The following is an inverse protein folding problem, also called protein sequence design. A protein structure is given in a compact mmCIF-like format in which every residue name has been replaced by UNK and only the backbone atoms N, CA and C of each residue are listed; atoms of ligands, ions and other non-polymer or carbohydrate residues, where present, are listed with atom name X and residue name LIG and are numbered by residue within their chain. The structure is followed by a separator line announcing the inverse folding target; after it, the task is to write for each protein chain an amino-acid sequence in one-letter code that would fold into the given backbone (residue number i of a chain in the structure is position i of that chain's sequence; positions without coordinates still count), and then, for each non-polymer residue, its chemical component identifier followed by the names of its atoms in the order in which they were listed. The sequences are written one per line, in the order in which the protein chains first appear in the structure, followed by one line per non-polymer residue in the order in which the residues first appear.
data_IF_762023427703
#
_entry.id   IF_762023427703
#
_cell.length_a   1.000
_cell.length_b   1.000
_cell.length_c   1.000
_cell.angle_alpha   90.00
_cell.angle_beta   90.00
_cell.angle_gamma   90.00
#
_symmetry.space_group_name_H-M   'P 1'
#
loop_
_entity.id
_entity.type
_entity.pdbx_description
1 polymer ?
#
# COMPACT_ATOMS: atom_id res chain seq x y z
N UNK A 1 11.22 23.90 -29.30
CA UNK A 1 11.01 22.94 -28.13
C UNK A 1 9.45 22.53 -27.70
N UNK A 2 8.91 21.45 -28.67
CA UNK A 2 7.55 20.95 -28.81
C UNK A 2 7.20 20.64 -26.72
N UNK A 3 6.50 21.41 -26.12
CA UNK A 3 6.09 21.36 -25.08
C UNK A 3 5.17 19.73 -25.40
N UNK A 4 5.81 18.49 -25.24
CA UNK A 4 5.28 17.20 -24.76
C UNK A 4 4.61 17.45 -23.50
N UNK A 5 3.27 17.60 -23.50
CA UNK A 5 2.25 17.52 -22.55
C UNK A 5 2.73 15.96 -22.02
N UNK A 6 3.27 15.62 -20.62
CA UNK A 6 3.72 14.78 -19.94
C UNK A 6 1.83 14.25 -19.45
N UNK A 7 1.58 13.63 -20.76
CA UNK A 7 0.07 12.25 -20.29
C UNK A 7 -0.26 11.31 -19.46
N UNK A 8 -0.46 11.75 -18.29
CA UNK A 8 -0.55 10.79 -16.95
C UNK A 8 -1.01 9.77 -17.69
N UNK A 9 -0.81 8.56 -17.68
CA UNK A 9 -1.44 7.61 -18.56
C UNK A 9 -2.41 6.35 -17.20
N UNK A 10 -1.96 6.30 -16.14
CA UNK A 10 -2.33 5.45 -15.24
C UNK A 10 -3.46 6.46 -14.29
N UNK A 11 -5.02 5.45 -14.35
CA UNK A 11 -5.82 5.99 -13.21
C UNK A 11 -5.65 6.41 -11.52
N UNK A 12 -4.79 6.08 -11.23
CA UNK A 12 -4.00 6.57 -10.05
C UNK A 12 -3.71 8.17 -10.08
N UNK A 13 -3.11 8.75 -11.00
CA UNK A 13 -3.07 9.97 -10.80
C UNK A 13 -3.87 11.43 -10.71
N UNK A 14 -4.99 10.16 -10.96
CA UNK A 14 -6.35 11.50 -10.66
C UNK A 14 -6.48 11.62 -8.96
N UNK A 15 -5.58 10.87 -8.32
CA UNK A 15 -5.41 11.22 -6.70
C UNK A 15 -4.27 12.36 -6.63
N UNK A 16 -3.74 13.04 -7.44
CA UNK A 16 -2.38 13.52 -6.88
C UNK A 16 -2.85 15.51 -6.54
N UNK A 17 -4.35 15.44 -6.66
CA UNK A 17 -4.38 16.80 -5.96
C UNK A 17 -4.75 16.34 -4.64
N UNK A 18 -5.38 15.17 -3.96
CA UNK A 18 -5.47 14.70 -2.72
C UNK A 18 -4.40 14.82 -2.17
N UNK A 19 -3.09 13.82 -2.84
CA UNK A 19 -1.65 14.01 -2.29
C UNK A 19 -1.14 15.63 -2.14
N UNK A 20 -1.36 16.11 -2.88
CA UNK A 20 -0.83 17.68 -2.54
C UNK A 20 -1.59 18.03 -1.61
N UNK A 21 -3.39 17.69 -1.40
CA UNK A 21 -3.67 18.50 -0.57
C UNK A 21 -3.35 17.96 0.76
N UNK A 22 -3.25 16.80 1.07
CA UNK A 22 -3.04 15.71 2.29
C UNK A 22 -1.26 16.23 2.73
N UNK A 23 -0.14 16.27 1.73
CA UNK A 23 1.22 16.58 2.13
C UNK A 23 1.30 18.04 2.82
N UNK A 24 0.40 18.82 1.94
CA UNK A 24 0.57 20.38 2.59
C UNK A 24 0.18 20.37 3.97
N UNK A 25 -0.27 19.48 4.71
CA UNK A 25 -1.44 19.40 5.79
C UNK A 25 -0.10 19.04 6.72
N UNK A 26 0.89 18.33 6.46
CA UNK A 26 2.30 17.82 7.13
C UNK A 26 3.28 18.88 7.31
N UNK A 27 2.94 19.87 8.79
CA UNK A 27 4.03 20.85 9.37
C UNK A 27 4.74 20.65 9.76
N UNK A 28 5.25 19.37 10.46
CA UNK A 28 6.48 18.81 10.85
C UNK A 28 7.32 18.35 9.92
N UNK A 29 7.12 18.36 8.56
CA UNK A 29 8.28 18.13 7.44
C UNK A 29 8.92 19.29 6.86
N UNK A 30 8.44 19.99 7.15
CA UNK A 30 9.24 21.51 6.76
C UNK A 30 9.09 21.86 5.05
N UNK A 31 8.33 21.08 4.52
CA UNK A 31 8.62 21.15 3.37
C UNK A 31 8.94 22.51 2.29
N UNK A 32 8.20 23.68 2.91
CA UNK A 32 8.64 24.77 2.30
C UNK A 32 10.08 25.55 2.37
N UNK A 33 10.64 24.60 3.80
CA UNK A 33 11.89 25.27 4.16
C UNK A 33 13.07 24.32 3.05
N UNK A 34 12.97 22.91 2.69
CA UNK A 34 13.49 22.27 2.18
C UNK A 34 13.66 22.93 0.60
N UNK A 35 12.21 23.63 0.20
CA UNK A 35 12.24 23.95 -1.05
C UNK A 35 13.04 25.46 -1.27
N UNK A 36 13.08 26.10 -0.01
CA UNK A 36 13.78 27.20 0.09
C UNK A 36 15.70 26.66 0.03
N UNK A 37 16.00 25.55 0.69
CA UNK A 37 17.39 25.00 0.54
C UNK A 37 17.44 24.21 -0.58
N UNK A 38 16.66 24.31 -2.03
CA UNK A 38 16.61 23.73 -3.07
C UNK A 38 16.41 22.34 -3.79
N UNK A 39 15.50 21.92 -2.39
CA UNK A 39 14.82 20.57 -3.25
C UNK A 39 13.82 21.33 -4.59
N UNK A 40 13.26 20.38 -4.95
CA UNK A 40 12.45 20.87 -6.40
C UNK A 40 10.98 20.15 -5.73
N UNK A 41 10.40 21.31 -5.85
CA UNK A 41 8.81 21.39 -5.81
C UNK A 41 7.80 20.02 -6.72
N UNK A 42 8.55 20.21 -8.20
CA UNK A 42 7.80 19.33 -8.98
C UNK A 42 8.43 17.52 -9.04
N UNK A 43 7.68 16.70 -9.17
CA UNK A 43 7.18 15.10 -9.36
C UNK A 43 8.09 15.05 -10.71
N UNK A 44 9.06 14.43 -10.79
CA UNK A 44 9.24 13.70 -11.87
C UNK A 44 8.74 12.32 -12.00
N UNK A 45 8.07 12.23 -13.49
CA UNK A 45 7.08 11.11 -13.57
C UNK A 45 8.12 10.06 -14.29
N UNK A 46 8.11 9.14 -13.90
CA UNK A 46 9.35 7.90 -14.78
C UNK A 46 8.16 6.39 -14.51
N UNK A 47 8.73 5.68 -15.59
CA UNK A 47 7.68 4.15 -16.07
C UNK A 47 6.09 4.70 -16.20
N UNK A 48 6.27 5.31 -17.13
CA UNK A 48 5.06 6.05 -17.58
C UNK A 48 3.76 4.95 -18.80
N UNK A 49 4.66 4.30 -19.07
CA UNK A 49 4.49 3.39 -20.04
C UNK A 49 5.25 1.96 -19.84
N UNK A 50 5.78 1.65 -18.42
CA UNK A 50 6.73 0.91 -18.20
C UNK A 50 6.41 -0.23 -17.52
N UNK A 51 7.08 -1.25 -17.08
CA UNK A 51 7.64 -1.88 -15.91
C UNK A 51 8.01 -1.32 -15.20
N UNK A 52 7.94 -1.46 -13.56
CA UNK A 52 8.60 -0.61 -12.13
C UNK A 52 9.95 -0.76 -12.85
N UNK A 53 10.67 0.57 -12.46
CA UNK A 53 12.14 0.15 -12.92
C UNK A 53 12.71 0.97 -11.18
N UNK A 54 12.33 1.79 -10.04
CA UNK A 54 12.28 2.33 -9.24
C UNK A 54 10.74 2.36 -8.96
N UNK A 55 10.96 2.91 -7.38
CA UNK A 55 10.13 3.14 -6.30
C UNK A 55 10.09 4.68 -6.69
N UNK A 56 11.31 5.17 -5.62
CA UNK A 56 11.15 6.87 -6.00
C UNK A 56 12.89 6.91 -5.77
N UNK A 57 13.09 7.89 -6.31
CA UNK A 57 14.55 8.32 -5.84
C UNK A 57 14.83 10.29 -5.97
N UNK A 58 15.78 10.62 -5.29
CA UNK A 58 16.65 11.94 -5.69
C UNK A 58 17.20 11.97 -7.28
N UNK A 59 16.95 12.88 -7.90
CA UNK A 59 17.80 13.05 -8.93
C UNK A 59 18.91 14.02 -8.48
N UNK A 60 19.77 13.83 -9.52
CA UNK A 60 21.00 15.50 -9.47
C UNK A 60 20.70 16.64 -9.00
N UNK A 61 19.40 17.34 -9.43
CA UNK A 61 18.69 18.28 -9.13
C UNK A 61 18.74 18.50 -8.50
N UNK A 62 18.54 17.57 -7.08
CA UNK A 62 17.12 17.59 -5.65
C UNK A 62 15.74 17.06 -6.14
N UNK A 63 15.21 16.74 -7.34
CA UNK A 63 14.10 16.30 -7.64
C UNK A 63 13.67 15.06 -7.05
N UNK A 64 12.54 14.76 -6.67
CA UNK A 64 12.13 13.21 -6.68
C UNK A 64 11.14 12.82 -8.35
N UNK A 65 12.26 11.75 -8.00
CA UNK A 65 11.86 11.02 -9.32
C UNK A 65 10.64 9.92 -8.78
N UNK A 66 9.50 9.59 -9.31
CA UNK A 66 8.36 8.93 -8.96
C UNK A 66 7.78 8.15 -10.31
N UNK A 67 7.97 6.19 -9.99
CA UNK A 67 7.37 5.79 -10.80
C UNK A 67 6.14 5.75 -10.80
N UNK A 68 5.45 5.77 -11.97
CA UNK A 68 3.99 5.67 -12.14
C UNK A 68 3.82 4.28 -11.89
N UNK A 69 3.99 3.64 -12.67
CA UNK A 69 4.00 2.39 -12.60
C UNK A 69 3.96 1.50 -11.19
N UNK A 70 4.47 2.00 -10.43
CA UNK A 70 4.77 1.81 -9.03
C UNK A 70 3.18 2.26 -8.12
N UNK A 71 3.07 3.34 -8.31
CA UNK A 71 1.96 4.25 -8.00
C UNK A 71 0.94 3.52 -8.24
N UNK A 72 0.37 3.03 -9.10
CA UNK A 72 -0.60 2.13 -9.94
C UNK A 72 -0.49 0.56 -9.10
N UNK A 73 0.68 -0.22 -9.20
CA UNK A 73 0.97 -1.24 -8.53
C UNK A 73 0.16 -1.20 -6.90
N UNK A 74 0.89 0.02 -5.76
CA UNK A 74 0.74 0.20 -4.62
C UNK A 74 -0.83 0.35 -4.63
N UNK A 75 -1.47 1.21 -5.82
CA UNK A 75 -3.18 1.01 -5.18
C UNK A 75 -4.05 -0.30 -4.87
N UNK A 76 -3.38 -0.86 -6.29
CA UNK A 76 -3.94 -2.50 -6.74
C UNK A 76 -3.80 -3.24 -5.01
N UNK A 77 -2.57 -3.37 -5.10
CA UNK A 77 -1.90 -4.15 -4.08
C UNK A 77 -2.76 -3.82 -2.39
N UNK A 78 -2.94 -2.52 -2.00
CA UNK A 78 -3.86 -2.01 -1.13
C UNK A 78 -4.94 -2.25 -1.19
N UNK A 79 -5.95 -2.22 -2.71
CA UNK A 79 -7.24 -2.82 -3.02
C UNK A 79 -7.59 -4.30 -2.35
N UNK A 80 -6.46 -5.12 -2.90
CA UNK A 80 -6.61 -6.17 -2.78
C UNK A 80 -6.52 -6.98 -1.00
N UNK A 81 -6.01 -6.06 -0.74
CA UNK A 81 -5.23 -6.64 0.72
C UNK A 81 -6.79 -6.18 1.61
N UNK A 82 -7.27 -4.57 1.49
CA UNK A 82 -8.59 -4.63 2.30
C UNK A 82 -9.24 -5.37 2.13
N UNK A 83 -9.77 -5.38 0.78
CA UNK A 83 -10.58 -6.03 0.31
C UNK A 83 -11.30 -7.82 1.54
N UNK A 84 -9.91 -8.37 0.83
CA UNK A 84 -9.94 -9.45 1.29
C UNK A 84 -9.68 -9.73 2.52
N UNK A 85 -9.15 -8.93 3.56
CA UNK A 85 -9.08 -9.06 4.74
C UNK A 85 -10.64 -8.84 5.46
N UNK A 86 -11.03 -7.85 5.09
CA UNK A 86 -12.78 -7.53 5.34
C UNK A 86 -13.76 -8.56 4.96
N UNK A 87 -13.44 -9.13 4.10
CA UNK A 87 -14.22 -10.42 3.10
C UNK A 87 -13.81 -11.30 4.11
N UNK A 88 -12.13 -11.91 4.49
CA UNK A 88 -12.17 -12.60 5.80
C UNK A 88 -12.68 -12.66 6.92
N UNK A 89 -12.73 -11.56 7.24
CA UNK A 89 -13.48 -11.37 8.60
C UNK A 89 -14.52 -11.71 8.49
N UNK A 90 -15.57 -11.29 7.74
CA UNK A 90 -16.77 -11.52 7.34
C UNK A 90 -17.09 -13.04 7.46
N UNK A 91 -16.29 -14.40 6.46
CA UNK A 91 -16.95 -15.03 6.80
C UNK A 91 -15.89 -15.61 7.88
N UNK A 92 -15.30 -14.90 9.06
CA UNK A 92 -14.81 -15.91 10.24
C UNK A 92 -16.27 -15.08 11.05
N UNK A 93 -16.73 -14.21 11.00
CA UNK A 93 -17.95 -13.67 11.65
C UNK A 93 -19.73 -14.37 11.60
N UNK A 94 -19.30 -15.12 10.08
CA UNK A 94 -20.74 -15.83 9.58
C UNK A 94 -20.54 -17.25 10.07
N UNK A 95 -19.44 -17.53 10.15
CA UNK A 95 -18.97 -19.11 10.41
C UNK A 95 -19.47 -19.22 11.75
N UNK A 96 -19.47 -18.51 12.59
CA UNK A 96 -20.14 -18.57 14.05
C UNK A 96 -21.72 -19.15 14.24
N UNK A 97 -22.11 -18.18 13.55
CA UNK A 97 -23.78 -18.56 12.92
C UNK A 97 -24.23 -19.54 12.14
N UNK A 98 -25.47 -19.87 12.40
CA UNK A 98 -26.24 -20.56 11.80
C UNK A 98 -26.16 -20.41 10.48
N UNK A 99 -26.83 -21.44 9.45
CA UNK A 99 -27.38 -21.44 8.16
C UNK A 99 -27.96 -20.49 8.41
N UNK A 100 -29.17 -20.55 8.46
CA UNK A 100 -30.22 -19.54 8.28
C UNK A 100 -30.39 -18.29 8.87
N UNK A 101 -28.76 -17.54 9.70
CA UNK A 101 -28.85 -16.54 10.08
C UNK A 101 -28.08 -15.84 8.39
N UNK A 102 -26.99 -16.72 8.22
CA UNK A 102 -26.22 -16.27 6.90
C UNK A 102 -27.09 -15.59 5.80
N UNK A 103 -27.72 -17.00 5.48
CA UNK A 103 -28.95 -16.74 4.45
C UNK A 103 -29.43 -15.55 4.59
N UNK A 104 -30.01 -15.45 5.81
CA UNK A 104 -30.82 -14.14 6.22
C UNK A 104 -30.10 -12.83 5.89
N UNK A 105 -29.20 -12.45 6.48
CA UNK A 105 -27.88 -11.84 5.85
C UNK A 105 -27.67 -11.22 4.51
N UNK A 106 -27.52 -12.41 3.86
CA UNK A 106 -26.96 -12.64 2.27
C UNK A 106 -28.08 -12.05 1.71
N UNK A 107 -29.17 -12.33 1.98
CA UNK A 107 -30.59 -12.38 1.09
C UNK A 107 -31.03 -10.77 1.57
N UNK A 108 -30.65 -10.02 2.92
CA UNK A 108 -30.80 -8.90 3.30
C UNK A 108 -29.97 -7.71 2.66
N UNK A 109 -28.80 -8.11 2.42
CA UNK A 109 -27.88 -7.38 1.79
C UNK A 109 -28.14 -7.17 0.25
N UNK A 110 -28.15 -8.58 -0.67
CA UNK A 110 -28.70 -8.88 -1.75
C UNK A 110 -29.64 -8.08 -2.35
N UNK A 111 -30.80 -8.26 -1.40
CA UNK A 111 -32.08 -7.41 -1.99
C UNK A 111 -32.93 -5.99 -1.53
N UNK A 112 -31.67 -6.06 -0.50
CA UNK A 112 -31.97 -4.45 0.42
C UNK A 112 -32.70 -3.64 -0.62
N UNK A 113 -33.77 -2.99 -0.19
CA UNK A 113 -34.42 -1.70 -1.02
C UNK A 113 -33.75 -0.03 -0.36
N UNK A 114 -33.22 -0.36 0.37
CA UNK A 114 -32.97 0.83 1.22
C UNK A 114 -31.33 0.46 0.55
N UNK A 115 -30.92 1.48 0.52
CA UNK A 115 -29.36 1.25 -0.02
C UNK A 115 -28.74 2.29 1.37
N UNK A 116 -28.33 1.44 2.49
CA UNK A 116 -27.59 2.63 3.28
C UNK A 116 -26.10 1.93 3.22
N UNK A 117 -25.50 3.12 3.37
CA UNK A 117 -23.79 3.20 2.95
C UNK A 117 -23.15 1.46 3.89
N UNK A 118 -23.65 1.27 4.95
CA UNK A 118 -23.29 -0.19 5.65
C UNK A 118 -23.21 -0.95 4.69
N UNK A 119 -24.84 -0.92 3.91
CA UNK A 119 -24.93 -2.49 3.29
C UNK A 119 -24.66 -2.75 2.11
N UNK A 120 -24.10 -1.11 1.39
CA UNK A 120 -23.63 -1.18 -0.01
C UNK A 120 -21.95 -1.57 0.12
N UNK A 121 -21.26 -1.19 1.60
CA UNK A 121 -20.14 -1.95 1.75
C UNK A 121 -19.60 -3.33 2.07
N UNK A 122 -21.09 -3.61 2.42
CA UNK A 122 -21.50 -5.09 2.98
C UNK A 122 -21.65 -6.02 1.42
N UNK A 123 -22.29 -5.67 0.51
CA UNK A 123 -22.34 -5.77 -0.63
C UNK A 123 -21.56 -6.31 -1.33
N UNK A 124 -20.14 -5.31 -1.24
CA UNK A 124 -19.31 -5.44 -1.64
C UNK A 124 -18.44 -6.54 -1.59
N UNK A 125 -18.35 -7.37 -0.55
CA UNK A 125 -17.68 -8.30 0.32
C UNK A 125 -18.57 -9.53 0.56
N UNK A 126 -19.54 -9.38 0.64
CA UNK A 126 -20.56 -10.43 1.21
C UNK A 126 -20.36 -11.92 0.50
N UNK A 127 -19.86 -11.63 -0.68
CA UNK A 127 -19.81 -12.70 -1.65
C UNK A 127 -18.31 -13.01 -1.72
N UNK A 128 -17.99 -14.24 -0.56
CA UNK A 128 -16.35 -14.44 -0.78
C UNK A 128 -15.80 -14.62 -1.76
N UNK A 129 -16.04 -15.51 -2.44
CA UNK A 129 -15.93 -16.44 -4.00
C UNK A 129 -15.23 -15.07 -4.90
N UNK A 130 -16.27 -14.43 -4.84
CA UNK A 130 -16.48 -13.17 -5.79
C UNK A 130 -14.98 -12.29 -5.80
N UNK A 131 -15.32 -11.99 -4.14
CA UNK A 131 -13.90 -11.31 -3.91
C UNK A 131 -12.59 -12.14 -3.99
N UNK A 132 -12.38 -13.00 -3.72
CA UNK A 132 -10.76 -13.08 -4.18
C UNK A 132 -11.04 -13.57 -5.66
N UNK A 133 -12.14 -14.23 -6.94
CA UNK A 133 -11.37 -14.27 -8.02
C UNK A 133 -11.01 -12.64 -8.50
N UNK A 134 -11.65 -11.80 -7.95
CA UNK A 134 -11.70 -10.44 -8.40
C UNK A 134 -10.22 -10.01 -7.89
N UNK A 135 -9.72 -10.34 -7.13
CA UNK A 135 -8.74 -9.82 -6.41
C UNK A 135 -7.66 -10.80 -7.11
N UNK A 136 -7.88 -12.00 -7.46
CA UNK A 136 -6.95 -12.89 -8.07
C UNK A 136 -6.51 -12.28 -9.75
N UNK A 137 -8.04 -11.39 -10.28
CA UNK A 137 -7.67 -10.52 -11.59
C UNK A 137 -7.08 -9.44 -11.53
N UNK A 138 -6.93 -8.83 -10.46
CA UNK A 138 -6.41 -7.22 -10.18
C UNK A 138 -4.78 -7.83 -9.79
N UNK A 139 -4.14 -8.77 -9.14
CA UNK A 139 -3.23 -9.54 -8.73
C UNK A 139 -2.53 -9.76 -9.99
N UNK A 140 -3.41 -10.33 -11.35
CA UNK A 140 -2.59 -9.96 -12.52
C UNK A 140 -2.50 -8.80 -13.32
N UNK A 141 -2.96 -7.58 -13.33
CA UNK A 141 -2.63 -6.48 -13.45
C UNK A 141 -1.58 -6.08 -12.85
N UNK A 142 -1.59 -6.14 -11.36
CA UNK A 142 -0.68 -5.73 -10.70
C UNK A 142 0.99 -6.47 -10.94
N UNK A 143 1.04 -7.68 -11.27
CA UNK A 143 2.26 -8.57 -11.97
C UNK A 143 2.73 -8.36 -13.01
N UNK A 144 2.03 -7.98 -14.00
CA UNK A 144 2.82 -7.13 -15.51
C UNK A 144 2.97 -5.89 -15.09
N UNK A 145 2.51 -4.62 -14.06
CA UNK A 145 3.38 -3.56 -13.74
C UNK A 145 5.39 -4.15 -13.27
N UNK A 146 4.84 -5.27 -12.74
CA UNK A 146 6.55 -5.63 -12.12
C UNK A 146 7.35 -6.09 -13.65
N UNK A 147 6.59 -6.97 -14.32
CA UNK A 147 7.54 -8.00 -15.57
C UNK A 147 7.18 -6.91 -17.04
N UNK A 148 6.31 -6.04 -17.17
CA UNK A 148 6.23 -5.68 -18.48
C UNK A 148 6.17 -4.35 -19.22
N UNK A 149 6.42 -3.83 -20.25
CA UNK A 149 6.68 -2.73 -20.60
C UNK A 149 5.11 -2.38 -21.34
N UNK A 150 4.45 -1.27 -21.28
CA UNK A 150 3.56 -1.34 -21.96
C UNK A 150 3.63 -0.55 -22.90
N UNK A 151 2.52 -0.41 -24.26
CA UNK A 151 2.26 0.83 -24.99
C UNK A 151 1.07 1.49 -24.12
N UNK A 152 0.72 2.63 -25.35
CA UNK A 152 -0.27 3.79 -24.63
C UNK A 152 -1.75 3.14 -24.65
N UNK A 153 -1.71 2.34 -25.45
CA UNK A 153 -2.80 1.48 -25.31
C UNK A 153 -2.86 0.16 -24.39
N UNK A 154 -2.41 -0.15 -24.08
CA UNK A 154 -1.65 -0.81 -22.96
C UNK A 154 -2.77 -0.33 -21.79
N UNK A 155 -1.82 0.79 -21.44
CA UNK A 155 -2.20 1.54 -20.35
C UNK A 155 -3.41 1.24 -19.85
N UNK A 156 -4.67 1.69 -20.82
CA UNK A 156 -5.98 2.08 -20.96
C UNK A 156 -6.81 0.83 -19.82
N UNK A 157 -6.20 -0.20 -19.69
CA UNK A 157 -6.53 -1.61 -19.37
C UNK A 157 -6.82 -1.52 -17.87
N UNK A 158 -6.13 -0.53 -17.23
CA UNK A 158 -5.95 -0.18 -15.59
C UNK A 158 -7.18 0.53 -15.45
N UNK A 159 -7.73 1.02 -16.21
CA UNK A 159 -9.35 2.01 -16.69
C UNK A 159 -10.49 0.72 -15.58
N UNK A 160 -10.11 -0.87 -15.88
CA UNK A 160 -10.86 -1.27 -15.17
C UNK A 160 -11.12 -1.35 -13.56
N UNK A 161 -10.11 -0.88 -13.20
CA UNK A 161 -10.11 -0.78 -11.25
C UNK A 161 -10.91 0.45 -11.30
N UNK A 162 -11.67 -0.48 -10.13
CA UNK A 162 -13.19 0.35 -9.19
C UNK A 162 -12.40 1.41 -8.85
N UNK A 163 -11.75 2.87 -9.01
CA UNK A 163 -11.77 3.53 -7.93
C UNK A 163 -13.08 4.47 -7.11
N UNK A 164 -14.02 4.44 -7.74
CA UNK A 164 -15.06 5.19 -7.20
C UNK A 164 -16.16 4.27 -6.13
N UNK A 165 -16.22 2.98 -6.11
CA UNK A 165 -16.93 2.11 -5.15
C UNK A 165 -16.44 2.24 -3.91
N UNK A 166 -17.06 2.22 -2.80
CA UNK A 166 -16.61 2.59 -1.06
C UNK A 166 -15.47 1.78 -0.76
N UNK A 167 -14.97 0.75 -1.31
CA UNK A 167 -13.56 0.04 -1.03
C UNK A 167 -12.68 0.88 -2.17
N UNK A 168 -12.89 1.70 -3.45
CA UNK A 168 -11.83 2.15 -4.36
C UNK A 168 -11.56 3.81 -3.08
N UNK A 169 -12.91 4.00 -2.65
CA UNK A 169 -11.96 5.55 -2.33
C UNK A 169 -11.64 4.95 -0.46
N UNK A 170 -12.05 4.07 0.20
CA UNK A 170 -10.82 3.48 1.14
C UNK A 170 -9.15 3.43 1.08
N UNK A 171 -9.34 2.48 -0.26
CA UNK A 171 -8.09 2.51 -0.68
C UNK A 171 -7.14 3.75 -1.66
N UNK A 172 -8.26 4.80 -2.10
CA UNK A 172 -7.82 5.74 -2.40
C UNK A 172 -6.95 6.77 -1.15
N UNK A 173 -7.44 6.36 -0.12
CA UNK A 173 -6.96 7.34 1.23
C UNK A 173 -5.64 6.63 1.53
N UNK A 174 -5.77 5.31 1.66
CA UNK A 174 -4.76 4.31 2.20
C UNK A 174 -3.37 4.75 0.91
N UNK A 175 -3.35 4.71 -0.25
CA UNK A 175 -2.82 4.82 -1.42
C UNK A 175 -2.42 6.32 -1.18
N UNK A 176 -2.96 6.93 -1.13
CA UNK A 176 -2.44 8.54 -0.97
C UNK A 176 -1.48 9.06 0.69
N UNK A 177 -1.93 8.35 1.69
CA UNK A 177 -0.79 8.14 2.66
C UNK A 177 -0.07 7.47 2.46
N UNK A 178 0.34 6.16 1.37
CA UNK A 178 1.29 5.40 1.13
C UNK A 178 2.15 5.97 0.35
N UNK A 179 1.97 7.03 -0.64
CA UNK A 179 2.94 8.14 -1.74
C UNK A 179 3.39 9.20 -0.84
N UNK A 180 2.35 9.32 -0.01
CA UNK A 180 3.25 10.80 0.94
C UNK A 180 4.29 10.42 1.97
N UNK A 181 4.32 9.11 2.66
CA UNK A 181 5.01 8.35 3.34
C UNK A 181 6.32 8.55 2.12
N UNK A 182 6.83 7.54 1.06
CA UNK A 182 7.44 7.66 0.27
C UNK A 182 8.15 8.76 -0.38
N UNK A 183 7.48 9.93 -0.43
CA UNK A 183 7.80 11.66 -0.70
C UNK A 183 8.11 12.21 0.36
N UNK A 184 7.92 12.12 1.37
CA UNK A 184 9.27 12.23 2.89
C UNK A 184 10.43 11.18 2.96
N UNK A 185 10.03 10.48 2.90
CA UNK A 185 11.10 9.46 2.88
C UNK A 185 12.30 9.93 1.88
N UNK A 186 11.77 10.59 0.87
CA UNK A 186 12.47 10.93 0.20
C UNK A 186 13.24 12.47 0.73
N UNK A 187 12.66 13.07 0.84
CA UNK A 187 12.55 14.63 1.66
C UNK A 187 13.79 13.98 2.68
N UNK A 188 13.71 13.33 3.86
CA UNK A 188 14.40 12.78 4.86
C UNK A 188 16.03 12.53 4.13
N UNK A 189 16.01 11.94 2.89
CA UNK A 189 17.52 11.91 2.51
C UNK A 189 18.11 12.78 1.87
N UNK A 190 17.10 14.37 1.33
CA UNK A 190 17.58 15.33 1.17
C UNK A 190 17.88 16.10 2.22
N UNK A 191 16.53 16.04 3.22
CA UNK A 191 17.18 16.48 4.86
C UNK A 191 18.64 16.54 5.18
N UNK A 192 18.95 15.28 4.71
CA UNK A 192 20.60 14.72 5.45
C UNK A 192 21.17 14.94 4.78
N UNK A 193 21.26 14.91 3.47
CA UNK A 193 22.12 14.77 2.72
C UNK A 193 22.69 13.26 2.57
N UNK A 194 21.96 12.57 2.22
CA UNK A 194 21.98 10.89 1.84
C UNK A 194 21.94 11.05 -0.05
N UNK A 195 23.91 10.94 -0.21
CA UNK A 195 23.48 10.64 -1.60
C UNK A 195 23.46 9.04 -2.35
N UNK A 196 24.14 8.06 -1.22
CA UNK A 196 24.31 6.74 -1.25
C UNK A 196 23.86 6.67 -0.26
N UNK A 197 22.55 5.87 -0.07
CA UNK A 197 22.03 5.68 1.90
C UNK A 197 22.83 3.93 2.01
N UNK A 198 22.83 4.56 3.40
CA UNK A 198 23.61 2.79 4.55
C UNK A 198 21.88 2.72 4.27
N UNK A 199 22.09 1.17 5.46
CA UNK A 199 20.83 0.62 6.23
C UNK A 199 20.35 1.73 7.03
N UNK A 200 21.37 2.46 7.68
CA UNK A 200 20.71 3.29 8.72
C UNK A 200 19.56 4.61 8.41
N UNK A 201 21.01 5.11 6.99
CA UNK A 201 20.31 6.43 6.50
C UNK A 201 18.56 6.07 5.85
N UNK A 202 18.61 5.01 5.78
CA UNK A 202 16.98 4.65 5.22
C UNK A 202 16.29 3.97 6.38
N UNK A 203 16.85 3.60 7.61
CA UNK A 203 16.14 3.65 9.06
C UNK A 203 16.01 4.94 8.97
N UNK A 204 16.39 5.65 9.33
CA UNK A 204 16.06 7.64 9.82
C UNK A 204 15.61 8.34 9.09
N UNK A 205 15.33 7.64 7.43
CA UNK A 205 14.20 8.20 6.52
C UNK A 205 13.12 7.75 6.29
N UNK A 206 12.67 6.19 7.04
CA UNK A 206 11.89 5.54 7.23
C UNK A 206 10.75 6.32 8.63
N UNK A 207 11.79 6.53 9.79
CA UNK A 207 11.57 7.05 10.81
C UNK A 207 11.28 8.10 10.71
N UNK A 208 11.68 8.97 10.81
CA UNK A 208 11.35 10.36 10.21
C UNK A 208 10.41 10.63 9.21
N UNK A 209 9.99 10.10 8.12
CA UNK A 209 8.92 10.26 7.19
C UNK A 209 7.21 9.61 8.03
N UNK A 210 7.74 8.82 8.48
CA UNK A 210 6.64 8.14 9.84
C UNK A 210 6.30 8.90 10.92
N UNK A 211 7.09 9.52 11.46
CA UNK A 211 6.92 10.48 12.32
C UNK A 211 6.31 11.94 12.42
N UNK A 212 7.00 12.19 10.96
CA UNK A 212 5.79 13.25 10.21
C UNK A 212 4.72 13.57 9.47
N UNK A 213 4.33 12.20 9.31
CA UNK A 213 2.98 12.54 9.00
C UNK A 213 2.21 11.62 10.60
N UNK A 214 2.76 10.72 11.57
CA UNK A 214 1.74 10.25 12.63
C UNK A 214 1.17 11.85 13.54
N UNK A 215 2.55 12.52 13.55
CA UNK A 215 2.07 13.82 14.82
C UNK A 215 1.37 14.87 13.82
N UNK A 216 1.66 14.80 12.73
CA UNK A 216 0.12 15.96 12.08
C UNK A 216 -0.70 15.28 11.74
N UNK A 217 -1.16 14.39 11.43
CA UNK A 217 -2.92 13.88 10.46
C UNK A 217 -3.24 13.72 11.74
N UNK A 218 -4.66 14.45 11.50
CA UNK A 218 -6.01 14.14 12.50
C UNK A 218 -6.12 12.69 12.71
N UNK A 219 -6.44 12.73 14.14
CA UNK A 219 -6.75 11.60 15.21
C UNK A 219 -7.83 10.25 14.03
N UNK A 220 -8.67 10.81 13.38
CA UNK A 220 -9.67 10.09 12.67
C UNK A 220 -8.79 10.07 11.55
N UNK A 221 -8.00 9.98 10.84
CA UNK A 221 -6.73 9.71 9.84
C UNK A 221 -5.82 8.93 10.08
N UNK A 222 -5.37 8.65 11.85
CA UNK A 222 -4.18 8.39 12.09
C UNK A 222 -4.50 6.62 11.35
N UNK A 223 -5.61 5.92 12.06
CA UNK A 223 -5.61 4.27 11.44
C UNK A 223 -5.10 4.56 9.86
N UNK A 224 -5.72 5.39 9.14
CA UNK A 224 -5.64 4.93 7.53
C UNK A 224 -3.91 5.74 6.97
N UNK A 225 -3.60 6.47 7.68
CA UNK A 225 -2.12 7.37 7.24
C UNK A 225 -1.27 5.84 7.46
N UNK A 226 -1.65 5.47 8.93
CA UNK A 226 -0.43 4.00 9.50
C UNK A 226 -0.85 3.00 8.46
N UNK A 227 -2.03 2.65 8.24
CA UNK A 227 -2.30 1.93 6.73
C UNK A 227 -1.74 2.04 5.36
N UNK A 228 -1.19 3.46 5.69
CA UNK A 228 -0.84 3.60 4.11
C UNK A 228 0.82 3.37 4.17
N UNK A 229 1.52 3.94 5.48
CA UNK A 229 2.81 3.43 5.83
C UNK A 229 2.81 2.28 5.41
N UNK A 230 2.49 1.35 6.21
CA UNK A 230 2.55 -0.46 6.46
C UNK A 230 2.39 -0.94 4.44
N UNK A 231 1.21 0.09 3.79
CA UNK A 231 1.06 -0.62 2.79
C UNK A 231 2.56 -0.60 1.49
N UNK A 232 2.63 0.98 1.97
CA UNK A 232 3.89 0.96 1.15
C UNK A 232 5.42 0.67 1.60
N UNK A 233 5.67 0.52 2.66
CA UNK A 233 6.64 -0.24 2.95
C UNK A 233 6.46 -1.84 3.08
N UNK A 234 5.48 -2.19 2.97
CA UNK A 234 4.93 -4.08 2.30
C UNK A 234 5.09 -4.19 0.76
N UNK A 235 4.65 -3.32 -0.04
CA UNK A 235 4.81 -3.36 -1.56
C UNK A 235 6.28 -3.51 -2.11
N UNK A 236 7.46 -3.21 -1.04
CA UNK A 236 8.97 -3.04 -1.93
C UNK A 236 8.48 -4.57 -2.00
N UNK A 237 8.11 -6.20 -0.62
CA UNK A 237 8.62 -7.22 -0.56
C UNK A 237 8.26 -7.98 -1.71
N UNK A 238 7.61 -7.36 -2.67
CA UNK A 238 7.14 -7.98 -3.88
C UNK A 238 8.10 -8.05 -5.09
N UNK A 239 9.41 -7.07 -5.04
CA UNK A 239 10.32 -6.83 -5.70
C UNK A 239 11.65 -7.89 -5.29
N UNK A 240 11.54 -8.87 -4.10
CA UNK A 240 12.26 -9.48 -3.98
C UNK A 240 11.77 -10.74 -3.11
N UNK A 241 12.17 -12.09 -3.52
CA UNK A 241 11.60 -13.34 -2.67
C UNK A 241 12.42 -13.81 -1.59
N UNK A 242 14.10 -13.12 -1.41
CA UNK A 242 14.66 -13.00 -0.42
C UNK A 242 14.60 -11.67 0.11
N UNK A 243 13.94 -11.50 1.26
CA UNK A 243 13.86 -10.49 2.43
C UNK A 243 14.96 -10.45 3.25
N UNK A 244 15.93 -10.94 2.88
CA UNK A 244 17.39 -10.44 3.46
C UNK A 244 17.58 -8.18 2.44
N UNK A 245 17.94 -7.68 3.12
CA UNK A 245 18.76 -6.30 2.96
C UNK A 245 19.68 -6.29 1.82
N UNK A 246 20.43 -5.77 1.34
CA UNK A 246 21.72 -6.07 0.84
C UNK A 246 22.70 -4.94 1.20
N UNK A 247 23.94 -4.33 0.87
CA UNK A 247 24.87 -3.79 1.29
C UNK A 247 24.21 -2.17 1.87
N UNK A 248 23.28 -1.74 1.05
CA UNK A 248 22.81 -0.46 1.10
C UNK A 248 21.12 -0.63 1.97
N UNK A 249 20.51 -1.90 1.65
CA UNK A 249 18.97 -1.83 1.73
C UNK A 249 19.28 -2.64 3.14
N UNK A 250 18.19 -2.49 3.80
CA UNK A 250 17.82 -3.17 5.79
C UNK A 250 17.10 -4.02 4.90
N UNK A 251 16.63 -5.20 5.86
CA UNK A 251 15.86 -5.94 5.76
C UNK A 251 14.25 -5.63 5.42
N UNK A 252 13.47 -6.07 4.11
CA UNK A 252 11.92 -5.20 4.47
C UNK A 252 11.27 -5.58 5.53
N UNK A 253 11.43 -6.62 5.45
CA UNK A 253 10.52 -7.52 6.87
C UNK A 253 10.61 -6.72 8.28
N UNK A 254 11.69 -6.74 8.38
CA UNK A 254 12.18 -5.43 9.86
C UNK A 254 11.80 -4.18 9.80
N UNK A 255 11.74 -3.70 8.85
CA UNK A 255 11.28 -2.08 8.65
C UNK A 255 9.63 -2.24 8.84
N UNK A 256 9.01 -3.34 8.10
CA UNK A 256 7.53 -3.18 8.68
C UNK A 256 7.42 -3.78 10.00
N UNK A 257 8.15 -4.76 10.66
CA UNK A 257 7.82 -5.18 11.71
C UNK A 257 8.24 -4.13 12.87
N UNK A 258 8.94 -3.15 12.83
CA UNK A 258 9.62 -1.70 13.36
C UNK A 258 8.18 -0.76 13.18
N UNK A 259 8.00 -0.11 12.29
CA UNK A 259 6.64 0.44 12.34
C UNK A 259 5.46 -0.04 12.85
N UNK A 260 5.19 -1.38 12.96
CA UNK A 260 4.07 -2.28 13.46
C UNK A 260 4.28 -2.41 14.91
N UNK A 261 4.85 -2.83 15.39
CA UNK A 261 5.11 -2.43 16.89
C UNK A 261 5.58 -1.07 17.62
N UNK A 262 5.55 0.07 17.10
CA UNK A 262 5.28 1.02 17.59
C UNK A 262 3.81 1.38 17.79
N UNK A 263 2.82 1.04 16.76
CA UNK A 263 1.56 1.20 16.35
C UNK A 263 0.37 0.15 16.59
N UNK A 264 0.85 -1.34 17.14
CA UNK A 264 0.14 -2.32 17.34
C UNK A 264 -0.69 -2.05 18.29
N UNK A 265 -0.67 -1.59 19.09
CA UNK A 265 -1.85 -1.53 19.99
C UNK A 265 -3.12 0.20 19.72
N UNK A 266 -2.89 0.89 18.44
CA UNK A 266 -3.53 1.52 18.30
C UNK A 266 -5.05 0.91 17.24
N UNK A 267 -4.40 -0.03 16.64
CA UNK A 267 -5.94 -0.75 15.60
C UNK A 267 -5.11 -2.21 15.60
N UNK A 268 -6.43 -3.17 16.43
CA UNK A 268 -6.48 -4.62 16.14
C UNK A 268 -6.14 -4.98 14.69
N UNK A 269 -7.12 -4.53 13.75
CA UNK A 269 -7.15 -4.55 11.83
C UNK A 269 -5.63 -4.75 11.36
N UNK A 270 -4.13 -4.18 12.05
CA UNK A 270 -3.32 -3.96 11.52
C UNK A 270 -2.72 -5.02 11.78
N UNK A 271 -2.81 -5.98 12.41
CA UNK A 271 -2.43 -7.24 12.19
C UNK A 271 -2.87 -8.42 10.71
N UNK A 272 -3.92 -7.97 11.08
CA UNK A 272 -5.15 -8.47 10.07
C UNK A 272 -4.65 -8.24 8.84
N UNK A 273 -4.33 -7.21 8.29
CA UNK A 273 -3.64 -6.34 7.10
C UNK A 273 -2.35 -7.16 6.78
N UNK A 274 -1.69 -6.80 7.64
CA UNK A 274 -0.15 -7.51 7.46
C UNK A 274 -0.22 -8.97 7.17
N UNK A 275 -0.70 -9.81 7.91
CA UNK A 275 -0.97 -11.09 7.59
C UNK A 275 -1.49 -11.36 5.95
N UNK A 276 -2.56 -10.45 5.99
CA UNK A 276 -2.95 -10.72 4.29
C UNK A 276 -2.29 -10.22 3.49
N UNK A 277 -1.33 -9.06 3.86
CA UNK A 277 0.37 -8.80 2.52
C UNK A 277 1.19 -10.02 2.67
N UNK A 278 1.38 -10.67 3.30
CA UNK A 278 2.43 -11.46 3.93
C UNK A 278 1.57 -12.60 3.32
N UNK A 279 0.79 -13.27 3.02
CA UNK A 279 -0.26 -14.13 2.20
C UNK A 279 0.06 -13.91 0.86
N UNK A 280 -0.59 -12.54 0.40
CA UNK A 280 -0.10 -12.34 -0.87
C UNK A 280 1.20 -12.56 -1.36
N UNK A 281 1.72 -12.10 -0.78
CA UNK A 281 3.80 -12.12 -1.24
C UNK A 281 3.84 -13.63 -1.08
N UNK A 282 3.40 -14.60 -0.18
CA UNK A 282 4.03 -15.95 -0.11
C UNK A 282 3.44 -16.70 -1.38
N UNK A 283 2.03 -16.31 -1.99
CA UNK A 283 1.18 -16.63 -3.19
C UNK A 283 2.30 -16.33 -4.17
N UNK A 284 2.51 -15.34 -4.37
CA UNK A 284 3.54 -14.39 -5.46
C UNK A 284 4.60 -15.51 -5.47
N UNK A 285 5.47 -15.57 -4.70
CA UNK A 285 6.59 -16.11 -4.90
C UNK A 285 6.29 -17.48 -4.49
N UNK A 286 5.61 -18.44 -4.84
CA UNK A 286 4.52 -19.79 -4.70
C UNK A 286 5.66 -20.78 -3.72
N UNK A 287 5.79 -19.87 -2.20
CA UNK A 287 5.98 -20.20 -1.01
C UNK A 287 4.88 -21.21 -0.38
N UNK A 288 5.56 -22.57 -0.33
CA UNK A 288 4.50 -24.07 -0.21
C UNK A 288 4.52 -23.90 1.76
N UNK A 289 5.90 -24.08 2.24
CA UNK A 289 6.09 -24.22 3.32
C UNK A 289 5.39 -22.39 4.39
N UNK A 290 4.63 -21.59 3.95
CA UNK A 290 4.36 -20.47 4.60
C UNK A 290 3.62 -20.91 5.35
N UNK A 291 3.72 -19.83 6.88
CA UNK A 291 2.38 -20.46 8.15
C UNK A 291 0.92 -19.97 7.52
N UNK A 292 0.03 -20.76 7.92
CA UNK A 292 -1.15 -21.56 7.66
C UNK A 292 -1.86 -20.45 9.03
N UNK A 293 -3.27 -20.29 8.65
CA UNK A 293 -4.00 -18.99 9.95
C UNK A 293 -3.79 -20.25 10.98
N UNK A 294 -2.90 -18.68 12.19
CA UNK A 294 -3.85 -19.43 13.75
C UNK A 294 -5.01 -19.05 14.15
N UNK A 295 -5.26 -18.86 15.20
CA UNK A 295 -6.47 -18.88 16.36
C UNK A 295 -6.71 -17.37 16.21
N UNK A 296 -5.73 -16.57 15.95
CA UNK A 296 -5.88 -14.78 15.93
C UNK A 296 -4.79 -14.36 14.76
N UNK A 297 -4.82 -13.00 14.55
CA UNK A 297 -3.88 -12.71 13.37
C UNK A 297 -2.55 -12.21 14.26
N UNK A 298 -2.75 -11.96 15.54
CA UNK A 298 -1.61 -12.01 16.13
C UNK A 298 -0.56 -12.80 16.19
N UNK A 299 -0.97 -13.87 16.64
CA UNK A 299 -0.53 -15.62 16.57
C UNK A 299 0.11 -15.59 15.36
N UNK A 300 -1.09 -15.43 14.46
CA UNK A 300 -0.20 -16.13 12.85
C UNK A 300 0.38 -15.07 12.87
N UNK A 301 1.18 -13.25 13.22
CA UNK A 301 2.00 -12.60 12.64
C UNK A 301 3.35 -13.28 13.33
N UNK A 302 2.80 -13.68 14.72
CA UNK A 302 4.25 -14.12 15.80
C UNK A 302 4.98 -15.47 14.74
N UNK A 303 3.49 -16.43 14.40
CA UNK A 303 4.41 -17.61 14.02
C UNK A 303 4.84 -17.06 12.19
N UNK A 304 4.39 -16.27 11.71
CA UNK A 304 5.16 -15.59 10.40
C UNK A 304 6.36 -15.00 10.57
N UNK A 305 7.03 -14.07 12.17
CA UNK A 305 7.65 -13.65 12.03
C UNK A 305 8.94 -14.48 12.62
N UNK A 306 8.39 -15.80 13.20
CA UNK A 306 9.23 -16.85 14.09
C UNK A 306 9.60 -17.75 12.68
N UNK A 307 9.07 -18.08 11.34
CA UNK A 307 9.31 -18.83 10.19
C UNK A 307 10.19 -17.67 9.34
N UNK A 308 10.67 -16.24 9.17
CA UNK A 308 11.25 -15.53 8.22
C UNK A 308 12.28 -15.39 8.87
N UNK A 309 12.78 -15.16 10.52
CA UNK A 309 13.64 -15.40 11.20
C UNK A 309 14.42 -16.97 10.93
N UNK A 310 14.10 -17.60 11.18
CA UNK A 310 14.39 -19.12 10.68
C UNK A 310 14.61 -19.43 9.33
N UNK A 311 14.03 -19.01 8.14
CA UNK A 311 14.88 -18.72 6.72
C UNK A 311 15.76 -18.61 6.78
N UNK A 312 16.28 -17.28 7.15
CA UNK A 312 17.27 -16.15 7.28
C UNK A 312 18.38 -16.80 7.53
N UNK A 313 18.42 -17.96 8.52
CA UNK A 313 19.58 -18.70 9.31
C UNK A 313 20.00 -19.82 8.22
#
# INVERSE_FOLDING_TARGET
MENTEIVLNFPVHKLNSEITEKISKIRSSQIPEQIQKGLQNEIMWVDLLGKITTVAELDSLNRVKLSSAYCQFLWIICDIAIKTYDANVLELELAKETEEIKDALIKMVKLSQKRTKEIDVLNEIIDHQAVFEKAFSEFGLAEQLITTKFTKEDVCRFNCLDMTSDYGSKTNSVYCYGIIFILLHELAHFRFGHICPTKEDEKDADSLAFWDIYYDVLDTDKITATLGVISALFSLLFFSKDLNGDEQHPDEDKRVFEIFDIVRDDCANYAGLIVQFFKLWAFYWNIKDFPSMSETYEQTLDDIKNWLEKKKK
#
